data_IF_914223458867
#
_entry.id   IF_914223458867
#
_cell.length_a   1.000
_cell.length_b   1.000
_cell.length_c   1.000
_cell.angle_alpha   90.00
_cell.angle_beta   90.00
_cell.angle_gamma   90.00
#
_symmetry.space_group_name_H-M   'P 1'
#
loop_
_entity.id
_entity.type
_entity.pdbx_description
1 polymer ?
#
# COMPACT_ATOMS: atom_id res chain seq x y z
N UNK A 1 3.78 5.74 8.07
CA UNK A 1 4.37 5.05 7.93
C UNK A 1 3.34 3.84 7.91
N UNK A 2 3.27 2.73 6.89
CA UNK A 2 2.50 1.70 6.66
C UNK A 2 1.89 0.39 8.12
N UNK A 3 0.82 -0.13 8.07
CA UNK A 3 0.38 -0.74 9.09
C UNK A 3 -0.14 -1.81 8.66
N UNK A 4 1.09 -2.82 8.22
CA UNK A 4 0.62 -4.06 7.22
C UNK A 4 0.76 -5.01 8.26
N UNK A 5 0.03 -6.29 7.96
CA UNK A 5 -0.14 -7.68 8.90
C UNK A 5 -0.55 -8.57 7.45
N UNK A 6 -0.19 -9.88 7.56
CA UNK A 6 -0.19 -11.09 6.76
C UNK A 6 -1.39 -11.70 7.02
N UNK A 7 -1.65 -11.61 8.56
CA UNK A 7 -3.12 -12.03 9.23
C UNK A 7 -4.04 -11.18 9.32
N UNK A 8 -4.95 -10.75 8.97
CA UNK A 8 -6.07 -9.81 9.27
C UNK A 8 -6.30 -9.89 10.47
N UNK A 9 -6.42 -8.56 11.27
CA UNK A 9 -7.27 -8.11 12.55
C UNK A 9 -8.50 -8.95 12.43
N UNK A 10 -9.32 -8.81 11.86
CA UNK A 10 -11.07 -9.82 11.76
C UNK A 10 -10.35 -11.21 12.12
N UNK A 11 -9.58 -12.28 11.53
CA UNK A 11 -8.95 -13.81 11.76
C UNK A 11 -8.26 -13.62 12.95
N UNK A 12 -7.58 -12.58 13.02
CA UNK A 12 -6.88 -12.62 14.90
C UNK A 12 -7.57 -12.56 16.04
N UNK A 13 -8.58 -11.74 15.90
CA UNK A 13 -9.39 -11.75 16.42
C UNK A 13 -10.59 -13.02 17.01
N UNK A 14 -10.36 -13.50 16.33
CA UNK A 14 -11.59 -15.18 16.35
C UNK A 14 -10.39 -16.24 16.69
N UNK A 15 -9.09 -15.95 16.80
CA UNK A 15 -8.58 -17.35 16.81
C UNK A 15 -6.94 -17.11 17.92
N UNK A 16 -6.85 -15.80 17.73
CA UNK A 16 -5.46 -15.31 18.58
C UNK A 16 -5.23 -13.75 19.01
N UNK A 17 -6.33 -13.51 19.83
CA UNK A 17 -6.28 -12.29 20.56
C UNK A 17 -4.91 -11.57 20.67
N UNK A 18 -3.75 -12.71 21.26
CA UNK A 18 -2.93 -12.13 22.22
C UNK A 18 -2.27 -11.48 20.93
N UNK A 19 -2.12 -12.37 19.69
CA UNK A 19 -1.48 -11.25 18.57
C UNK A 19 -1.79 -10.44 18.40
N UNK A 20 -3.02 -9.96 18.60
CA UNK A 20 -3.13 -8.35 18.01
C UNK A 20 -2.93 -7.31 19.86
N UNK A 21 -2.65 -7.90 20.53
CA UNK A 21 -2.10 -7.05 21.67
C UNK A 21 -0.80 -7.11 21.59
N UNK A 22 -0.07 -7.71 20.85
CA UNK A 22 1.23 -7.36 20.74
C UNK A 22 1.36 -6.57 19.85
N UNK A 23 0.61 -6.78 18.56
CA UNK A 23 0.57 -5.82 17.55
C UNK A 23 0.49 -4.44 17.88
N UNK A 24 -0.96 -4.38 18.36
CA UNK A 24 -0.92 -3.10 19.35
C UNK A 24 -0.12 -2.47 19.82
N UNK A 25 0.92 -3.10 20.97
CA UNK A 25 1.71 -2.16 21.13
C UNK A 25 2.72 -2.20 20.80
N UNK A 26 3.07 -2.89 19.22
CA UNK A 26 4.12 -2.28 18.19
C UNK A 26 3.51 -1.30 17.68
N UNK A 27 2.38 -0.71 17.45
CA UNK A 27 1.70 0.30 17.03
C UNK A 27 2.04 1.29 17.96
N UNK A 28 1.69 1.11 18.94
CA UNK A 28 2.13 2.21 19.98
C UNK A 28 3.21 2.98 20.83
N UNK A 29 4.39 1.78 20.53
CA UNK A 29 5.75 2.35 20.54
C UNK A 29 6.81 2.94 19.72
N UNK A 30 5.85 3.52 19.05
CA UNK A 30 6.67 3.69 17.60
C UNK A 30 6.51 5.37 17.69
N UNK A 31 6.70 6.25 18.52
CA UNK A 31 6.95 7.45 18.82
C UNK A 31 8.60 7.89 18.49
N UNK A 32 9.50 7.44 18.22
CA UNK A 32 10.88 8.02 18.09
C UNK A 32 11.61 8.81 16.76
N UNK A 33 11.65 10.11 16.58
CA UNK A 33 12.26 10.82 15.69
C UNK A 33 13.27 9.90 15.01
N UNK A 34 13.25 9.88 14.24
CA UNK A 34 14.79 9.25 13.29
C UNK A 34 16.16 10.07 13.16
N UNK A 35 16.93 9.97 13.61
CA UNK A 35 18.32 10.95 13.46
C UNK A 35 18.73 10.62 12.06
N UNK A 36 19.33 11.82 11.67
CA UNK A 36 19.23 11.54 9.96
C UNK A 36 20.25 10.65 9.38
N UNK A 37 19.99 10.12 8.51
CA UNK A 37 20.45 9.00 7.59
C UNK A 37 22.05 9.45 7.47
N UNK A 38 22.76 8.15 8.09
CA UNK A 38 24.31 8.09 8.08
C UNK A 38 24.36 7.15 6.55
N UNK A 39 24.99 7.84 5.77
CA UNK A 39 25.88 7.33 4.72
C UNK A 39 25.94 5.56 5.22
N UNK A 40 25.14 4.30 4.10
CA UNK A 40 25.63 3.34 4.52
C UNK A 40 26.64 2.84 3.70
N UNK A 41 28.18 2.32 4.34
CA UNK A 41 29.01 1.51 4.04
C UNK A 41 29.08 0.50 3.12
N UNK A 42 30.38 0.45 2.10
CA UNK A 42 29.83 -0.14 0.83
C UNK A 42 29.81 -1.92 1.18
N UNK A 43 29.59 -2.31 2.17
CA UNK A 43 30.31 -3.46 3.18
C UNK A 43 29.18 -4.39 3.90
N UNK A 44 27.71 -3.78 4.24
CA UNK A 44 26.92 -4.94 4.42
C UNK A 44 26.05 -5.69 3.54
N UNK A 45 26.02 -6.57 4.10
CA UNK A 45 25.56 -7.86 3.41
C UNK A 45 24.46 -7.66 2.90
N UNK A 46 23.62 -7.54 1.86
CA UNK A 46 22.33 -8.26 1.25
C UNK A 46 21.52 -8.07 1.57
N UNK A 47 21.50 -9.12 2.71
CA UNK A 47 20.44 -9.26 3.74
C UNK A 47 20.97 -10.24 5.03
N UNK A 48 20.21 -10.15 6.23
CA UNK A 48 21.03 -10.43 7.32
C UNK A 48 19.51 -10.87 8.28
N UNK A 49 19.52 -12.35 8.61
CA UNK A 49 18.57 -12.71 9.41
C UNK A 49 18.78 -13.18 11.09
N UNK A 50 17.85 -12.83 11.77
CA UNK A 50 18.35 -12.68 13.47
C UNK A 50 17.01 -13.17 13.54
N UNK A 51 17.51 -13.78 15.26
CA UNK A 51 16.66 -14.47 16.21
C UNK A 51 16.12 -13.62 17.42
N UNK A 52 14.69 -13.60 17.66
CA UNK A 52 14.23 -12.56 18.26
C UNK A 52 14.56 -13.39 19.96
N UNK A 53 14.97 -14.97 19.47
CA UNK A 53 14.89 -16.04 20.68
C UNK A 53 13.32 -15.80 21.50
N UNK A 54 12.65 -15.88 20.85
CA UNK A 54 11.16 -16.43 21.80
C UNK A 54 11.17 -15.00 22.57
N UNK A 55 11.43 -13.55 22.23
CA UNK A 55 11.02 -12.09 22.83
C UNK A 55 10.57 -11.38 21.79
N UNK A 56 9.93 -10.52 21.89
CA UNK A 56 9.37 -9.26 21.22
C UNK A 56 10.59 -8.09 20.90
N UNK A 57 11.60 -8.35 21.44
CA UNK A 57 12.92 -7.50 21.10
C UNK A 57 13.42 -7.36 19.56
N UNK A 58 12.96 -6.82 19.06
CA UNK A 58 13.88 -6.50 17.36
C UNK A 58 15.38 -5.36 17.15
N UNK A 59 15.72 -5.72 16.29
CA UNK A 59 15.44 -7.04 15.66
C UNK A 59 16.78 -8.54 15.91
N UNK A 60 16.98 -8.04 16.94
CA UNK A 60 17.38 -9.51 17.93
C UNK A 60 18.87 -9.82 17.46
N UNK A 61 19.37 -10.87 17.94
CA UNK A 61 20.23 -11.51 17.31
C UNK A 61 20.75 -12.26 16.23
N UNK A 62 21.77 -11.52 15.27
CA UNK A 62 21.96 -11.95 14.07
C UNK A 62 22.69 -13.63 13.93
N UNK A 63 22.05 -14.15 13.39
CA UNK A 63 22.24 -15.60 12.85
C UNK A 63 22.89 -16.34 11.67
N UNK A 64 22.34 -15.42 10.52
CA UNK A 64 22.77 -15.66 9.37
C UNK A 64 22.88 -14.44 8.32
N UNK A 65 23.60 -13.99 7.46
CA UNK A 65 24.07 -13.21 6.53
C UNK A 65 24.23 -13.69 5.29
N UNK A 66 23.48 -12.84 4.05
CA UNK A 66 24.08 -13.42 2.74
C UNK A 66 25.28 -13.60 2.45
N UNK A 67 25.60 -15.13 2.00
CA UNK A 67 26.90 -15.84 1.63
C UNK A 67 27.45 -17.08 3.11
N UNK A 68 26.69 -16.94 3.78
CA UNK A 68 27.03 -18.13 5.46
C UNK A 68 26.29 -19.08 4.68
N UNK A 69 26.60 -20.59 5.30
CA UNK A 69 25.97 -21.71 5.52
C UNK A 69 24.83 -21.78 6.19
N UNK A 70 23.94 -22.67 5.68
CA UNK A 70 23.08 -23.13 6.73
C UNK A 70 23.36 -22.75 8.15
N UNK A 71 21.97 -22.53 8.94
CA UNK A 71 22.07 -22.39 10.30
C UNK A 71 22.07 -23.50 11.24
N UNK A 72 21.46 -24.42 10.25
CA UNK A 72 20.54 -26.07 10.93
C UNK A 72 19.22 -25.30 12.12
N UNK A 73 18.76 -23.91 11.49
CA UNK A 73 17.48 -23.72 12.06
C UNK A 73 16.12 -23.60 10.79
N UNK A 74 15.40 -24.41 10.74
CA UNK A 74 14.80 -24.62 9.39
C UNK A 74 14.01 -23.08 8.80
N UNK A 75 13.36 -22.34 10.20
CA UNK A 75 12.65 -20.84 10.01
C UNK A 75 14.04 -19.94 9.46
N UNK A 76 15.25 -19.92 10.07
CA UNK A 76 16.23 -19.18 9.68
C UNK A 76 16.79 -19.52 7.96
N UNK A 77 16.87 -20.50 7.77
CA UNK A 77 17.26 -21.39 6.51
C UNK A 77 16.19 -20.70 5.72
N UNK A 78 14.97 -20.95 6.01
CA UNK A 78 13.47 -20.80 5.02
C UNK A 78 13.87 -19.19 4.80
N UNK A 79 13.87 -18.28 5.51
CA UNK A 79 14.05 -16.98 5.75
C UNK A 79 15.08 -16.30 4.43
N UNK A 80 16.36 -17.07 4.88
CA UNK A 80 17.63 -16.88 4.31
C UNK A 80 17.10 -17.41 2.62
N UNK A 81 16.79 -18.19 2.42
CA UNK A 81 16.33 -18.92 1.11
C UNK A 81 15.24 -17.63 0.38
N UNK A 82 14.24 -17.75 0.80
CA UNK A 82 12.77 -16.66 0.55
C UNK A 82 13.46 -15.67 -0.10
N UNK A 83 14.43 -14.27 1.03
CA UNK A 83 15.01 -13.24 0.61
C UNK A 83 15.46 -13.04 -0.32
N UNK A 84 16.31 -14.43 -0.49
CA UNK A 84 17.67 -14.39 -1.50
C UNK A 84 16.63 -14.41 -2.91
N UNK A 85 15.47 -15.34 -3.00
CA UNK A 85 14.47 -15.46 -4.21
C UNK A 85 14.24 -14.29 -4.13
N UNK A 86 13.44 -13.63 -3.23
CA UNK A 86 12.50 -12.33 -3.07
C UNK A 86 13.52 -11.11 -4.06
N UNK A 87 14.73 -10.93 -3.35
CA UNK A 87 15.67 -9.72 -4.11
C UNK A 87 16.15 -10.89 -5.73
N UNK A 88 16.45 -11.65 -6.06
CA UNK A 88 16.76 -12.12 -7.37
C UNK A 88 15.73 -11.76 -8.20
N UNK A 89 14.42 -12.21 -7.45
CA UNK A 89 13.29 -11.82 -8.88
C UNK A 89 13.13 -10.26 -9.04
N UNK A 90 13.29 -9.20 -7.97
CA UNK A 90 13.37 -7.57 -8.37
C UNK A 90 14.22 -7.31 -8.81
N UNK A 91 15.78 -8.00 -8.68
CA UNK A 91 16.76 -7.34 -9.60
C UNK A 91 16.76 -8.46 -10.83
N UNK A 92 16.54 -9.19 -11.49
CA UNK A 92 16.96 -9.94 -12.31
C UNK A 92 15.55 -9.98 -13.33
N UNK A 93 14.57 -9.09 -12.89
CA UNK A 93 13.36 -9.36 -13.92
C UNK A 93 13.61 -7.89 -13.41
N UNK A 94 13.12 -7.68 -12.57
CA UNK A 94 12.30 -6.40 -12.62
C UNK A 94 13.46 -5.00 -12.53
N UNK A 95 14.72 -5.33 -12.63
CA UNK A 95 15.71 -4.33 -12.45
C UNK A 95 15.98 -3.65 -11.28
N UNK A 96 15.28 -4.13 -10.17
CA UNK A 96 15.06 -3.67 -8.94
C UNK A 96 16.04 -3.45 -8.11
N UNK A 97 16.99 -2.94 -7.36
CA UNK A 97 17.76 -3.39 -6.69
C UNK A 97 17.53 -2.85 -5.15
N UNK A 98 16.73 -3.98 -4.30
CA UNK A 98 15.84 -4.14 -3.58
C UNK A 98 14.90 -3.43 -3.00
N UNK A 99 14.35 -3.20 -2.23
CA UNK A 99 13.02 -2.81 -1.76
C UNK A 99 12.84 -1.36 -2.38
N UNK A 100 13.91 -0.30 -2.10
CA UNK A 100 14.21 0.81 -2.04
C UNK A 100 14.93 1.33 -3.21
N UNK A 101 15.46 0.13 -4.28
CA UNK A 101 15.36 0.27 -5.47
C UNK A 101 17.35 0.80 -5.59
N UNK A 102 17.78 0.94 -4.15
CA UNK A 102 19.19 1.56 -4.25
C UNK A 102 20.26 0.39 -3.80
N UNK A 103 19.45 -0.58 -3.50
CA UNK A 103 20.27 -1.90 -2.59
C UNK A 103 20.53 -1.50 -1.62
N UNK A 104 19.17 -1.15 -0.61
CA UNK A 104 18.94 -1.29 0.68
C UNK A 104 19.43 -2.84 1.17
N UNK A 105 20.13 -3.42 2.02
CA UNK A 105 20.22 -4.67 3.23
C UNK A 105 18.99 -4.61 3.47
N UNK A 106 18.18 -5.83 3.70
CA UNK A 106 17.25 -6.20 4.08
C UNK A 106 17.53 -6.91 5.49
N UNK A 107 16.40 -6.57 6.30
CA UNK A 107 16.87 -7.26 7.79
C UNK A 107 15.20 -7.95 8.33
N UNK A 108 15.80 -9.39 8.71
CA UNK A 108 14.57 -10.35 9.03
C UNK A 108 15.09 -10.73 10.06
N UNK A 109 13.80 -10.74 10.81
CA UNK A 109 13.79 -11.08 12.10
C UNK A 109 12.48 -12.82 12.25
N UNK A 110 13.32 -13.88 12.82
CA UNK A 110 12.20 -15.12 12.89
C UNK A 110 12.12 -14.97 14.63
N UNK A 111 11.55 -16.55 15.14
CA UNK A 111 10.95 -16.56 16.37
C UNK A 111 10.89 -15.21 17.11
N UNK A 112 9.86 -14.73 16.47
CA UNK A 112 9.52 -13.10 17.35
C UNK A 112 8.28 -13.46 18.10
N UNK A 113 8.52 -13.42 19.53
CA UNK A 113 7.44 -13.68 20.26
C UNK A 113 7.03 -15.30 20.60
N UNK A 114 6.13 -15.62 21.57
CA UNK A 114 5.89 -17.10 21.72
C UNK A 114 4.22 -17.11 21.34
N UNK A 115 4.25 -18.26 20.01
CA UNK A 115 2.70 -18.51 19.71
C UNK A 115 2.46 -17.69 18.65
N UNK A 116 3.22 -16.55 17.98
CA UNK A 116 2.67 -15.46 17.41
C UNK A 116 2.40 -15.45 15.65
N UNK A 117 1.11 -15.72 15.91
CA UNK A 117 0.15 -15.96 14.70
C UNK A 117 0.23 -15.04 13.66
N UNK A 118 1.44 -14.10 13.63
CA UNK A 118 1.69 -13.65 12.29
C UNK A 118 2.95 -13.25 11.87
N UNK A 119 2.83 -12.50 10.37
CA UNK A 119 4.02 -11.55 9.83
C UNK A 119 3.82 -10.30 9.25
N UNK A 120 4.87 -9.87 9.66
CA UNK A 120 5.02 -8.51 9.39
C UNK A 120 6.23 -7.69 8.73
N UNK A 121 5.93 -6.54 7.36
CA UNK A 121 6.73 -5.60 7.64
C UNK A 121 6.56 -4.51 8.50
N UNK A 122 7.42 -4.22 9.12
CA UNK A 122 7.61 -3.17 10.21
C UNK A 122 7.89 -2.03 10.02
N UNK A 123 8.77 -1.15 8.50
CA UNK A 123 8.84 -0.17 8.06
C UNK A 123 10.39 -0.35 7.94
N UNK A 124 10.81 -1.35 8.85
CA UNK A 124 12.61 -1.25 8.72
C UNK A 124 12.94 -2.73 8.47
N UNK A 125 12.76 -3.74 8.98
CA UNK A 125 12.84 -4.86 8.49
C UNK A 125 11.47 -6.07 8.70
N UNK A 126 11.49 -6.99 8.30
CA UNK A 126 10.32 -8.09 7.80
C UNK A 126 10.89 -8.59 9.44
N UNK A 127 9.32 -9.37 9.83
CA UNK A 127 9.01 -10.03 11.14
C UNK A 127 8.32 -10.99 11.22
N UNK A 128 8.59 -12.27 11.39
CA UNK A 128 7.79 -13.58 11.66
C UNK A 128 7.72 -14.26 12.94
N UNK A 129 6.54 -14.71 13.05
CA UNK A 129 6.04 -16.01 13.96
C UNK A 129 6.18 -17.12 13.79
N UNK A 130 6.37 -17.99 15.15
CA UNK A 130 6.26 -18.99 14.60
C UNK A 130 5.27 -20.17 14.69
N UNK A 131 3.84 -19.09 14.80
CA UNK A 131 2.97 -19.74 15.02
C UNK A 131 2.71 -20.53 16.50
N UNK A 132 0.81 -20.81 16.30
CA UNK A 132 0.36 -21.13 17.30
C UNK A 132 0.24 -22.97 18.08
N UNK A 133 1.24 -23.60 16.59
CA UNK A 133 0.87 -24.71 16.74
C UNK A 133 -0.38 -25.71 16.98
N UNK A 134 -0.92 -25.02 16.67
CA UNK A 134 -2.38 -25.34 16.43
C UNK A 134 -3.30 -24.70 15.34
N UNK A 135 -3.78 -23.90 15.04
CA UNK A 135 -4.03 -23.26 13.91
C UNK A 135 -2.82 -23.03 12.70
N UNK A 136 -1.92 -22.30 12.88
CA UNK A 136 -1.13 -21.43 12.65
C UNK A 136 0.78 -22.68 12.66
N UNK A 137 1.57 -22.64 11.33
CA UNK A 137 3.08 -22.98 11.78
C UNK A 137 3.60 -21.96 11.75
N UNK A 138 4.72 -22.01 11.52
CA UNK A 138 5.70 -21.17 11.20
C UNK A 138 5.29 -19.94 9.81
N UNK A 139 5.90 -18.72 9.59
CA UNK A 139 5.28 -18.13 8.73
C UNK A 139 6.28 -17.87 7.35
N UNK A 140 7.53 -18.67 8.14
CA UNK A 140 8.88 -18.61 7.05
C UNK A 140 8.34 -19.89 6.00
N UNK A 141 7.37 -21.02 6.47
CA UNK A 141 7.17 -22.19 5.97
C UNK A 141 6.76 -21.91 4.46
N UNK A 142 5.61 -20.60 4.22
CA UNK A 142 5.38 -20.30 2.57
C UNK A 142 6.14 -19.11 2.78
N UNK A 143 6.52 -19.62 1.45
CA UNK A 143 8.06 -18.42 0.63
C UNK A 143 7.15 -16.76 -0.09
N UNK A 144 5.61 -17.18 0.17
CA UNK A 144 4.75 -16.38 -0.38
C UNK A 144 4.72 -15.51 0.42
N UNK A 145 4.73 -15.43 2.01
CA UNK A 145 4.29 -15.02 3.27
C UNK A 145 5.27 -13.75 3.29
N UNK A 146 6.51 -14.38 3.12
CA UNK A 146 7.60 -13.51 3.08
C UNK A 146 8.06 -12.29 1.44
N UNK A 147 7.66 -13.07 0.58
CA UNK A 147 7.59 -12.04 -0.71
C UNK A 147 6.31 -10.92 -0.86
N UNK A 148 5.02 -11.50 0.33
CA UNK A 148 3.74 -10.51 0.19
C UNK A 148 4.60 -9.38 1.58
N UNK A 149 5.00 -9.57 2.23
CA UNK A 149 5.56 -8.66 3.27
C UNK A 149 6.90 -7.82 2.90
N UNK A 150 7.92 -8.28 2.29
CA UNK A 150 9.04 -7.42 1.44
C UNK A 150 8.26 -6.58 0.50
N UNK A 151 7.14 -6.96 -0.36
CA UNK A 151 6.65 -5.75 -1.05
C UNK A 151 5.78 -5.01 -0.44
N UNK A 152 5.49 -4.93 0.86
CA UNK A 152 4.91 -3.70 1.17
C UNK A 152 5.90 -3.02 1.39
N UNK A 153 7.40 -2.79 1.43
CA UNK A 153 8.51 -1.92 1.45
C UNK A 153 8.72 -1.55 0.31
N UNK A 154 8.13 -2.20 -0.87
CA UNK A 154 8.37 -2.19 -2.39
C UNK A 154 7.71 -0.71 -2.59
N UNK A 155 6.47 -1.29 -2.67
CA UNK A 155 4.80 0.10 -2.64
C UNK A 155 5.17 1.00 -1.96
N UNK A 156 5.84 0.99 -0.44
CA UNK A 156 6.37 2.36 0.54
C UNK A 156 7.34 2.98 -0.82
N UNK A 157 8.28 2.49 -1.25
CA UNK A 157 9.46 3.21 -1.74
C UNK A 157 9.16 2.94 -3.53
N UNK A 158 8.03 3.09 -3.68
CA UNK A 158 7.39 3.61 -4.83
C UNK A 158 6.13 4.39 -5.02
N UNK A 159 4.96 3.60 -5.05
CA UNK A 159 3.33 4.54 -5.19
C UNK A 159 3.33 5.06 -4.20
N UNK A 160 3.72 4.34 -2.87
CA UNK A 160 2.90 4.65 -1.84
C UNK A 160 1.65 5.05 -1.40
N UNK A 161 1.18 3.81 -1.84
CA UNK A 161 -0.33 3.18 -1.36
C UNK A 161 -0.45 3.60 -0.05
N UNK A 162 -1.35 4.06 0.42
CA UNK A 162 -1.92 4.87 1.49
C UNK A 162 -2.83 3.22 2.11
N UNK A 163 -2.15 2.84 3.22
CA UNK A 163 -2.99 1.68 4.01
C UNK A 163 -4.45 2.03 4.32
N UNK A 164 -5.45 2.15 3.20
CA UNK A 164 -6.95 2.70 3.63
C UNK A 164 -8.19 2.57 2.69
N UNK A 165 -9.32 1.75 2.51
CA UNK A 165 -10.08 1.56 1.62
C UNK A 165 -9.37 0.85 0.29
N UNK A 166 -9.35 1.80 -0.95
CA UNK A 166 -8.99 1.02 -2.01
C UNK A 166 -7.41 0.87 -2.13
N UNK A 167 -6.69 1.96 -1.75
CA UNK A 167 -5.45 2.40 -2.04
C UNK A 167 -5.19 0.86 -0.99
N UNK A 168 -5.65 1.24 0.37
CA UNK A 168 -5.53 -0.18 0.82
C UNK A 168 -5.74 -1.66 0.40
N UNK A 169 -6.44 -1.49 0.11
CA UNK A 169 -6.55 -3.04 -0.92
C UNK A 169 -6.07 -3.33 -2.12
N UNK A 170 -5.39 -2.06 -2.81
CA UNK A 170 -4.70 -2.36 -3.68
C UNK A 170 -2.62 -2.67 -3.23
N UNK A 171 -2.68 -2.06 -2.12
CA UNK A 171 -1.77 -2.54 -1.32
C UNK A 171 -1.27 -3.78 -0.76
N UNK A 172 -2.49 -4.03 -0.20
CA UNK A 172 -2.95 -5.52 0.01
C UNK A 172 -2.63 -6.51 -1.20
N UNK A 173 -2.93 -5.99 -2.69
CA UNK A 173 -3.23 -7.28 -3.73
C UNK A 173 -1.78 -6.85 -4.06
N UNK A 174 -1.22 -5.92 -4.20
CA UNK A 174 0.58 -5.95 -4.86
C UNK A 174 1.30 -6.68 -4.38
N UNK A 175 0.75 -6.95 -3.22
CA UNK A 175 2.06 -7.78 -2.31
C UNK A 175 1.68 -9.29 -2.31
N UNK A 176 0.03 -9.77 -2.99
CA UNK A 176 -0.23 -10.81 -3.40
C UNK A 176 0.01 -11.25 -4.32
N UNK A 177 0.23 -10.29 -5.23
CA UNK A 177 0.86 -10.80 -6.60
C UNK A 177 2.32 -10.84 -6.75
N UNK A 178 2.91 -9.80 -6.13
CA UNK A 178 4.45 -9.96 -5.85
C UNK A 178 4.84 -11.61 -5.09
N UNK A 179 3.99 -12.01 -4.36
CA UNK A 179 4.24 -13.13 -3.62
C UNK A 179 3.47 -14.10 -4.36
N UNK A 180 3.01 -14.45 -5.38
CA UNK A 180 2.23 -15.57 -6.26
C UNK A 180 3.79 -15.51 -7.34
N UNK A 181 4.17 -14.02 -7.95
CA UNK A 181 5.14 -14.20 -8.54
C UNK A 181 6.33 -15.03 -8.14
N UNK A 182 6.72 -14.48 -7.54
CA UNK A 182 7.79 -15.58 -6.45
C UNK A 182 7.69 -17.07 -6.00
N UNK A 183 6.73 -17.25 -5.90
CA UNK A 183 6.70 -18.69 -5.75
C UNK A 183 6.46 -19.17 -6.92
N UNK A 184 5.65 -18.92 -7.97
CA UNK A 184 5.69 -20.00 -9.06
C UNK A 184 6.71 -19.36 -9.60
N UNK A 185 7.97 -18.49 -9.75
CA UNK A 185 9.38 -18.57 -10.36
C UNK A 185 10.29 -19.47 -9.71
N UNK A 186 10.04 -19.58 -8.03
CA UNK A 186 11.07 -20.55 -7.54
C UNK A 186 10.76 -21.85 -7.87
N UNK A 187 9.34 -22.58 -8.02
CA UNK A 187 9.31 -23.52 -8.62
C UNK A 187 9.35 -23.80 -10.26
N UNK A 188 8.97 -23.07 -10.72
CA UNK A 188 9.49 -23.39 -12.07
C UNK A 188 8.10 -22.91 -12.71
N UNK A 189 6.96 -22.72 -12.40
CA UNK A 189 5.53 -22.91 -12.81
C UNK A 189 4.93 -21.42 -13.78
N UNK A 190 4.36 -22.71 -14.56
CA UNK A 190 3.43 -21.50 -15.54
C UNK A 190 2.65 -20.65 -14.75
N UNK A 191 1.10 -20.50 -15.26
CA UNK A 191 -0.06 -19.65 -14.90
C UNK A 191 -1.06 -20.60 -14.77
N UNK A 192 -0.57 -21.79 -15.80
CA UNK A 192 -1.75 -23.39 -15.61
C UNK A 192 -1.30 -24.00 -14.80
N UNK A 193 0.41 -24.28 -14.17
CA UNK A 193 -0.02 -24.90 -12.72
C UNK A 193 0.64 -24.24 -11.15
N UNK A 194 0.03 -22.80 -11.40
CA UNK A 194 0.11 -21.84 -10.16
C UNK A 194 -1.19 -22.25 -9.41
N UNK A 195 -1.05 -22.22 -7.90
CA UNK A 195 -1.95 -22.40 -7.43
C UNK A 195 -2.60 -21.59 -7.32
N UNK A 196 -2.21 -20.27 -6.94
CA UNK A 196 -2.98 -18.76 -6.92
C UNK A 196 -3.65 -18.42 -5.26
N UNK A 197 -3.20 -19.50 -4.91
CA UNK A 197 -3.17 -19.57 -3.06
C UNK A 197 -2.48 -18.49 -2.23
N UNK A 198 -2.40 -17.67 -1.63
CA UNK A 198 -1.72 -16.72 -0.62
C UNK A 198 -1.61 -17.28 0.58
N UNK A 199 -0.40 -17.76 1.33
CA UNK A 199 -0.34 -19.01 2.39
C UNK A 199 -0.48 -20.07 2.38
N UNK A 200 -0.39 -20.69 1.33
CA UNK A 200 -0.91 -22.07 0.99
C UNK A 200 -0.12 -22.69 1.98
N UNK A 201 -0.22 -23.71 3.26
CA UNK A 201 0.65 -24.44 3.87
C UNK A 201 1.18 -24.01 5.65
N UNK A 202 0.67 -22.38 5.63
CA UNK A 202 0.60 -21.99 7.14
C UNK A 202 -0.68 -22.59 7.90
N UNK A 203 -1.41 -23.11 7.27
CA UNK A 203 -2.81 -23.91 8.40
C UNK A 203 -1.78 -25.06 8.31
N UNK A 204 -1.88 -25.74 10.03
CA UNK A 204 -1.61 -26.83 10.11
C UNK A 204 -3.19 -27.76 10.21
N UNK A 205 -2.93 -29.24 9.71
CA UNK A 205 -3.66 -30.34 9.62
C UNK A 205 -4.07 -30.15 10.05
N UNK A 206 -5.94 -30.75 9.99
CA UNK A 206 -7.02 -30.42 10.99
C UNK A 206 -7.88 -29.23 10.51
N UNK A 207 -7.17 -27.81 10.43
CA UNK A 207 -7.88 -26.59 9.84
C UNK A 207 -8.60 -26.53 8.24
N UNK A 208 -9.81 -26.29 8.12
CA UNK A 208 -10.13 -26.64 6.72
C UNK A 208 -10.26 -25.45 6.15
N UNK A 209 -8.61 -25.62 5.55
CA UNK A 209 -8.31 -24.03 4.88
C UNK A 209 -7.15 -24.87 3.94
N UNK A 210 -6.97 -24.40 2.98
CA UNK A 210 -6.27 -23.96 1.68
C UNK A 210 -4.92 -23.29 1.78
N UNK A 211 -5.31 -21.60 2.32
CA UNK A 211 -4.57 -20.75 2.29
C UNK A 211 -4.95 -19.87 2.98
N UNK A 212 -4.75 -18.90 3.06
CA UNK A 212 -5.27 -17.53 4.01
C UNK A 212 -6.02 -17.07 2.57
N UNK A 213 -5.97 -16.44 1.38
CA UNK A 213 -6.58 -16.52 0.17
C UNK A 213 -6.44 -16.82 -1.00
N UNK A 214 -7.47 -16.80 -1.72
CA UNK A 214 -7.48 -17.59 -3.56
C UNK A 214 -7.39 -15.97 -4.32
N UNK A 215 -6.36 -15.99 -5.03
CA UNK A 215 -6.65 -14.90 -5.97
C UNK A 215 -7.47 -15.41 -7.31
N UNK A 216 -8.11 -16.33 -7.82
CA UNK A 216 -8.89 -17.13 -8.47
C UNK A 216 -9.99 -16.91 -8.64
N UNK A 217 -10.20 -17.59 -7.17
CA UNK A 217 -11.71 -17.36 -6.64
C UNK A 217 -11.43 -16.68 -5.00
N UNK A 218 -11.64 -15.47 -4.89
CA UNK A 218 -11.68 -15.03 -3.30
C UNK A 218 -13.04 -15.43 -2.77
N UNK A 219 -13.14 -15.47 -1.39
CA UNK A 219 -14.07 -15.82 -0.36
C UNK A 219 -14.28 -17.44 -0.72
N UNK A 220 -13.19 -18.25 -1.36
CA UNK A 220 -13.20 -19.78 -0.92
C UNK A 220 -11.72 -20.28 -0.59
N UNK A 221 -11.11 -19.59 0.10
CA UNK A 221 -9.99 -20.00 0.54
C UNK A 221 -10.00 -21.17 2.09
N UNK A 222 -11.22 -20.53 2.65
CA UNK A 222 -11.08 -21.47 3.90
C UNK A 222 -12.78 -21.48 4.09
N UNK A 223 -13.50 -22.45 4.78
CA UNK A 223 -14.32 -22.62 5.66
C UNK A 223 -14.46 -23.44 6.26
N UNK A 224 -13.82 -22.81 7.53
CA UNK A 224 -13.62 -23.83 8.73
C UNK A 224 -14.79 -23.39 9.90
N UNK A 225 -14.90 -24.15 10.85
CA UNK A 225 -15.82 -24.06 12.16
C UNK A 225 -15.36 -23.31 13.00
N UNK A 226 -13.63 -23.00 12.94
CA UNK A 226 -13.04 -21.99 14.47
C UNK A 226 -12.36 -21.13 13.56
N UNK A 227 -12.38 -20.80 12.30
CA UNK A 227 -12.19 -19.62 11.19
C UNK A 227 -13.23 -18.95 11.06
N UNK A 228 -14.08 -19.55 10.32
CA UNK A 228 -15.25 -19.46 10.27
C UNK A 228 -14.95 -18.84 8.21
N UNK A 229 -16.02 -18.56 7.73
CA UNK A 229 -15.66 -18.77 6.25
C UNK A 229 -15.07 -17.10 5.57
N UNK A 230 -13.79 -17.79 4.56
CA UNK A 230 -13.07 -16.52 3.79
C UNK A 230 -14.25 -15.67 3.61
N UNK A 231 -14.26 -14.38 4.17
CA UNK A 231 -15.16 -12.98 3.62
C UNK A 231 -14.63 -12.31 2.20
N UNK A 232 -13.73 -12.55 1.94
CA UNK A 232 -12.88 -12.00 0.81
C UNK A 232 -13.71 -11.35 -0.17
N UNK A 233 -14.21 -10.26 -1.28
CA UNK A 233 -15.03 -10.44 -2.37
C UNK A 233 -14.16 -10.10 -3.48
N UNK A 234 -14.77 -10.95 -4.51
CA UNK A 234 -13.97 -10.77 -6.21
C UNK A 234 -14.70 -10.29 -7.17
N UNK A 235 -15.37 -8.77 -6.88
CA UNK A 235 -16.04 -8.09 -7.79
C UNK A 235 -16.69 -7.05 -7.05
N UNK A 236 -16.74 -5.84 -7.74
CA UNK A 236 -16.79 -4.63 -7.41
C UNK A 236 -17.97 -4.21 -6.78
N UNK A 237 -19.17 -4.97 -7.47
CA UNK A 237 -20.44 -4.94 -7.20
C UNK A 237 -20.59 -5.41 -5.78
N UNK A 238 -19.90 -6.08 -5.09
CA UNK A 238 -19.71 -6.79 -3.66
C UNK A 238 -18.76 -5.84 -2.92
N UNK A 239 -18.16 -4.84 -3.18
CA UNK A 239 -17.37 -4.15 -2.40
C UNK A 239 -18.00 -3.77 -0.94
N UNK A 240 -17.01 -4.06 -0.08
CA UNK A 240 -17.31 -3.79 1.10
C UNK A 240 -17.01 -3.09 1.70
N UNK A 241 -17.90 -2.03 2.38
CA UNK A 241 -18.27 -0.81 2.52
C UNK A 241 -17.86 -1.05 4.06
N UNK A 242 -17.05 -0.85 4.93
CA UNK A 242 -16.86 -0.50 6.62
C UNK A 242 -15.65 0.53 6.71
N UNK A 243 -16.02 0.54 8.39
CA UNK A 243 -14.41 1.34 9.01
C UNK A 243 -13.58 0.75 9.43
N UNK A 244 -13.57 -0.85 9.96
CA UNK A 244 -12.80 -1.95 10.03
C UNK A 244 -11.90 -2.27 9.26
N UNK A 245 -10.76 -2.86 9.93
CA UNK A 245 -9.60 -3.41 8.55
C UNK A 245 -8.78 -2.45 7.97
N UNK A 246 -9.01 -0.83 8.34
CA UNK A 246 -8.50 0.16 7.54
C UNK A 246 -9.69 0.45 6.27
N UNK A 247 -11.01 0.08 6.56
CA UNK A 247 -11.83 0.47 4.93
C UNK A 247 -11.59 -1.10 4.15
N UNK A 248 -11.18 -2.29 5.02
CA UNK A 248 -11.60 -3.31 4.38
C UNK A 248 -10.53 -3.78 3.28
N UNK A 249 -9.40 -3.55 3.77
CA UNK A 249 -7.76 -3.77 3.02
C UNK A 249 -7.74 -4.99 2.42
N UNK A 250 -7.80 -6.09 3.27
CA UNK A 250 -8.06 -7.26 3.39
C UNK A 250 -9.09 -8.18 3.00
N UNK A 251 -10.46 -7.32 3.24
CA UNK A 251 -12.33 -7.78 2.69
C UNK A 251 -11.73 -7.61 1.23
N UNK A 252 -11.27 -6.92 0.32
CA UNK A 252 -11.49 -6.26 -0.78
C UNK A 252 -10.33 -6.31 -1.77
N UNK A 253 -9.39 -6.79 -1.10
CA UNK A 253 -7.70 -7.17 -2.14
C UNK A 253 -8.19 -8.22 -2.82
N UNK A 254 -9.26 -9.46 -2.94
CA UNK A 254 -9.66 -10.23 -3.32
C UNK A 254 -10.20 -9.58 -5.32
N UNK A 255 -10.72 -8.30 -5.22
CA UNK A 255 -10.96 -7.91 -6.59
C UNK A 255 -9.65 -7.81 -7.38
N UNK A 256 -9.22 -6.70 -6.82
CA UNK A 256 -7.64 -6.49 -7.42
C UNK A 256 -6.82 -7.87 -8.01
N UNK A 257 -6.83 -8.69 -7.07
CA UNK A 257 -6.08 -10.17 -6.95
C UNK A 257 -7.18 -10.89 -8.23
N UNK A 258 -7.88 -10.85 -8.50
CA UNK A 258 -8.35 -11.58 -9.51
C UNK A 258 -8.60 -11.18 -10.54
N UNK A 259 -8.46 -9.66 -10.73
CA UNK A 259 -8.11 -9.12 -12.02
C UNK A 259 -6.77 -9.25 -12.34
N UNK A 260 -5.81 -9.08 -11.66
CA UNK A 260 -4.42 -10.00 -11.98
C UNK A 260 -4.12 -11.59 -12.44
N UNK A 261 -5.20 -12.41 -11.92
CA UNK A 261 -5.15 -13.59 -11.94
C UNK A 261 -5.83 -14.07 -13.63
N UNK A 262 -6.69 -13.19 -13.90
CA UNK A 262 -7.55 -13.50 -14.98
C UNK A 262 -6.72 -12.73 -15.71
N UNK A 263 -5.97 -12.00 -15.69
CA UNK A 263 -4.80 -10.97 -16.65
C UNK A 263 -3.80 -12.19 -16.89
N UNK A 264 -3.02 -12.55 -15.76
CA UNK A 264 -2.09 -13.69 -15.98
C UNK A 264 -2.30 -14.58 -16.93
N UNK A 265 -3.58 -15.18 -16.95
CA UNK A 265 -3.82 -16.57 -17.52
C UNK A 265 -4.47 -16.11 -19.12
N UNK A 266 -4.49 -14.25 -19.23
CA UNK A 266 -5.27 -14.52 -20.59
C UNK A 266 -3.77 -14.32 -21.16
N UNK A 267 -2.46 -13.71 -20.47
CA UNK A 267 -1.34 -13.07 -21.01
C UNK A 267 -0.63 -14.32 -21.24
N UNK A 268 -0.46 -15.47 -20.57
CA UNK A 268 0.08 -16.80 -20.57
C UNK A 268 1.42 -16.44 -20.00
N UNK A 269 2.28 -17.37 -20.26
CA UNK A 269 3.63 -17.62 -19.92
C UNK A 269 4.42 -17.76 -18.58
N UNK A 270 5.52 -17.34 -18.08
CA UNK A 270 5.99 -17.06 -16.74
C UNK A 270 5.10 -15.32 -16.41
N UNK A 271 4.51 -15.80 -15.32
CA UNK A 271 3.45 -14.50 -14.35
C UNK A 271 4.69 -13.51 -14.32
N UNK A 272 5.59 -13.52 -13.96
CA UNK A 272 6.40 -12.62 -13.21
C UNK A 272 7.30 -12.01 -14.62
N UNK A 273 7.30 -12.27 -15.60
CA UNK A 273 8.19 -11.63 -16.98
C UNK A 273 6.25 -11.18 -17.46
N UNK A 274 5.44 -11.77 -17.60
CA UNK A 274 3.82 -11.56 -18.04
C UNK A 274 3.08 -9.99 -17.69
N UNK A 275 2.24 -10.62 -16.90
CA UNK A 275 1.52 -9.86 -16.06
C UNK A 275 2.64 -9.18 -14.78
N UNK A 276 3.10 -9.40 -14.35
CA UNK A 276 3.43 -9.12 -13.44
C UNK A 276 4.96 -7.99 -14.05
N UNK A 277 5.09 -7.76 -14.99
CA UNK A 277 6.04 -6.64 -15.55
C UNK A 277 5.15 -5.96 -15.61
N UNK A 278 4.14 -6.19 -16.14
CA UNK A 278 2.71 -4.70 -16.51
C UNK A 278 2.31 -4.18 -15.00
N UNK A 279 2.05 -5.08 -14.22
CA UNK A 279 1.84 -4.16 -12.40
C UNK A 279 2.81 -4.42 -12.19
N UNK A 280 4.36 -4.15 -12.02
CA UNK A 280 5.25 -3.44 -11.52
C UNK A 280 5.84 -2.34 -12.60
N UNK A 281 5.27 -2.08 -13.66
CA UNK A 281 5.43 -1.01 -14.59
C UNK A 281 4.24 -0.24 -14.22
N UNK A 282 3.08 -0.18 -13.81
CA UNK A 282 2.34 0.10 -13.39
C UNK A 282 2.48 1.20 -11.94
N UNK A 283 2.91 0.78 -10.73
CA UNK A 283 3.31 0.33 -9.30
C UNK A 283 4.48 1.82 -9.47
N UNK A 284 5.31 1.32 -10.27
CA UNK A 284 6.71 2.02 -10.43
C UNK A 284 6.55 3.26 -11.34
N UNK A 285 5.62 3.29 -12.81
CA UNK A 285 5.51 4.43 -13.44
C UNK A 285 5.20 5.60 -13.28
N UNK A 286 5.20 5.88 -12.09
CA UNK A 286 4.38 7.60 -11.91
C UNK A 286 2.70 7.57 -11.76
N UNK A 287 2.20 6.71 -12.01
CA UNK A 287 0.88 6.76 -12.69
C UNK A 287 0.03 6.81 -11.54
N UNK A 288 0.60 5.82 -10.38
CA UNK A 288 -0.04 5.50 -9.32
C UNK A 288 0.75 6.29 -8.15
N UNK A 289 -0.23 7.06 -7.23
CA UNK A 289 0.11 7.34 -6.37
C UNK A 289 -1.29 6.75 -4.78
N UNK A 290 -0.34 7.59 -3.41
CA UNK A 290 -0.86 7.29 -2.45
C UNK A 290 -2.48 6.97 -2.61
N UNK A 291 -3.53 7.73 -3.03
CA UNK A 291 -4.75 7.76 -2.91
C UNK A 291 -5.02 6.79 -4.37
N UNK A 292 -4.55 6.67 -5.19
CA UNK A 292 -5.60 5.90 -6.07
C UNK A 292 -6.07 4.77 -5.81
N UNK A 293 -7.12 4.54 -6.18
CA UNK A 293 -8.44 3.43 -6.12
C UNK A 293 -8.27 3.01 -7.11
N UNK A 294 -9.14 1.94 -7.43
CA UNK A 294 -8.95 0.66 -8.29
C UNK A 294 -9.61 1.25 -9.62
N UNK A 295 -10.25 1.89 -9.70
CA UNK A 295 -9.84 2.54 -11.35
C UNK A 295 -8.50 3.23 -12.04
N UNK A 296 -8.29 3.81 -11.32
CA UNK A 296 -6.84 4.85 -11.35
C UNK A 296 -5.78 3.77 -11.69
N UNK A 297 -5.93 1.98 -10.75
CA UNK A 297 -4.71 1.78 -11.08
C UNK A 297 -5.06 0.56 -12.28
N UNK A 298 -6.11 0.39 -12.46
CA UNK A 298 -6.67 -0.40 -13.80
C UNK A 298 -6.51 0.43 -15.20
N UNK A 299 -6.15 1.48 -14.86
CA UNK A 299 -6.35 2.61 -15.92
C UNK A 299 -4.30 2.85 -16.12
N UNK A 300 -3.66 2.59 -15.11
CA UNK A 300 -2.28 2.97 -15.27
C UNK A 300 -1.92 1.20 -15.55
N UNK A 301 -2.57 -0.01 -15.47
CA UNK A 301 -2.13 -1.08 -15.86
C UNK A 301 -1.98 -0.93 -16.78
N UNK A 302 -3.35 -0.98 -17.80
CA UNK A 302 -4.01 -1.03 -19.18
C UNK A 302 -2.56 0.06 -19.93
N UNK A 303 -2.67 0.98 -19.57
CA UNK A 303 -1.44 2.00 -20.06
C UNK A 303 -0.11 1.23 -20.06
N UNK A 304 0.26 0.51 -18.69
CA UNK A 304 1.67 0.02 -19.33
C UNK A 304 1.51 -1.83 -19.79
N UNK A 305 0.44 -2.38 -20.39
CA UNK A 305 0.23 -3.42 -20.72
C UNK A 305 0.96 -3.51 -21.90
N UNK A 306 0.60 -2.34 -22.69
CA UNK A 306 1.82 -2.93 -24.26
C UNK A 306 0.35 -3.15 -25.07
N UNK A 307 0.97 -4.46 -26.07
CA UNK A 307 0.26 -5.58 -26.91
C UNK A 307 -0.65 -6.50 -25.75
N UNK A 308 -0.63 -6.18 -24.34
CA UNK A 308 -2.03 -6.79 -23.81
C UNK A 308 -2.91 -6.07 -23.24
N UNK A 309 -3.03 -4.61 -23.45
CA UNK A 309 -3.67 -3.91 -22.98
C UNK A 309 -5.88 -4.36 -23.15
N UNK A 310 -5.75 -5.13 -24.23
CA UNK A 310 -7.10 -5.49 -24.03
C UNK A 310 -7.12 -6.86 -23.04
N UNK A 311 -6.47 -7.42 -22.85
CA UNK A 311 -6.57 -8.79 -22.11
C UNK A 311 -6.08 -8.32 -20.69
N UNK A 312 -5.70 -7.03 -20.22
CA UNK A 312 -5.90 -6.54 -18.91
C UNK A 312 -6.93 -5.78 -18.90
N UNK A 313 -7.66 -5.31 -19.92
CA UNK A 313 -8.89 -4.31 -19.79
C UNK A 313 -9.74 -5.43 -19.58
N UNK A 314 -9.92 -6.38 -20.05
CA UNK A 314 -10.99 -7.63 -19.92
C UNK A 314 -11.43 -7.90 -18.90
N UNK A 315 -9.84 -7.80 -18.16
CA UNK A 315 -9.77 -8.87 -16.84
C UNK A 315 -10.00 -7.74 -15.61
N UNK A 316 -9.91 -6.44 -15.68
CA UNK A 316 -10.63 -5.43 -14.59
C UNK A 316 -12.18 -4.88 -14.88
N UNK A 317 -12.60 -5.51 -16.02
CA UNK A 317 -14.14 -5.62 -16.42
C UNK A 317 -14.77 -6.84 -16.05
N UNK A 318 -14.00 -8.17 -16.47
CA UNK A 318 -14.66 -9.10 -15.53
C UNK A 318 -14.74 -8.81 -13.94
N UNK A 319 -14.28 -7.82 -13.05
CA UNK A 319 -14.16 -7.86 -12.02
C UNK A 319 -14.87 -6.63 -11.18
N UNK A 320 -15.78 -5.96 -12.38
CA UNK A 320 -16.75 -4.84 -12.53
C UNK A 320 -15.88 -3.38 -12.17
N UNK A 321 -14.70 -3.40 -12.83
CA UNK A 321 -14.00 -2.27 -12.35
C UNK A 321 -13.41 -1.48 -14.16
N UNK A 322 -14.29 -0.25 -14.13
CA UNK A 322 -14.34 0.76 -15.40
C UNK A 322 -12.55 1.37 -14.61
N UNK A 323 -11.70 1.27 -15.78
CA UNK A 323 -10.86 1.92 -15.78
C UNK A 323 -10.93 3.76 -15.66
N UNK A 324 -10.48 4.39 -15.43
CA UNK A 324 -10.67 6.21 -15.07
C UNK A 324 -10.17 6.22 -16.72
N UNK A 325 -10.47 7.36 -17.20
CA UNK A 325 -10.48 7.62 -18.60
C UNK A 325 -8.85 8.02 -18.48
N UNK A 326 -8.17 8.12 -19.17
CA UNK A 326 -6.85 8.51 -19.79
C UNK A 326 -6.81 9.64 -19.62
N UNK A 327 -6.28 10.70 -18.81
CA UNK A 327 -5.92 12.18 -19.16
C UNK A 327 -5.68 12.40 -20.46
N UNK A 328 -6.55 12.54 -21.58
CA UNK A 328 -6.17 12.84 -22.58
C UNK A 328 -5.08 14.11 -22.37
N UNK A 329 -3.92 13.79 -23.46
CA UNK A 329 -3.07 14.74 -23.31
C UNK A 329 -3.71 15.76 -24.57
N UNK A 330 -5.40 16.61 -24.63
CA UNK A 330 -5.69 17.13 -25.47
C UNK A 330 -4.89 18.66 -24.77
N UNK A 331 -3.89 19.34 -25.41
CA UNK A 331 -3.23 20.56 -25.10
C UNK A 331 -4.87 21.14 -24.91
N UNK A 332 -5.14 21.86 -23.57
CA UNK A 332 -6.41 22.57 -23.91
C UNK A 332 -6.20 23.33 -25.23
N UNK A 333 -7.21 23.51 -25.88
CA UNK A 333 -7.71 24.65 -26.68
C UNK A 333 -6.97 25.98 -26.31
N UNK A 334 -6.30 26.67 -27.13
CA UNK A 334 -6.10 27.88 -26.83
C UNK A 334 -6.98 29.21 -26.68
N UNK A 335 -7.91 28.81 -25.51
CA UNK A 335 -8.63 29.22 -24.49
C UNK A 335 -8.26 30.60 -23.54
N UNK A 336 -8.54 31.60 -23.81
CA UNK A 336 -8.04 32.72 -22.63
C UNK A 336 -8.52 32.14 -21.16
N UNK A 337 -6.86 32.04 -20.35
CA UNK A 337 -6.98 31.60 -19.05
C UNK A 337 -7.96 32.72 -18.50
N UNK A 338 -9.08 31.84 -17.86
CA UNK A 338 -9.26 32.38 -16.53
C UNK A 338 -8.50 32.61 -15.35
N UNK A 339 -8.12 33.62 -14.38
CA UNK A 339 -7.75 33.35 -13.42
C UNK A 339 -8.42 32.90 -12.46
N UNK A 340 -8.20 32.07 -12.12
CA UNK A 340 -8.88 30.59 -10.90
C UNK A 340 -7.90 30.73 -9.60
N UNK A 341 -8.40 30.54 -8.67
CA UNK A 341 -7.61 30.23 -7.03
C UNK A 341 -8.80 29.08 -6.67
N UNK A 342 -8.04 27.76 -6.38
CA UNK A 342 -8.76 27.10 -5.87
C UNK A 342 -7.16 26.42 -4.25
N UNK A 343 -7.95 25.69 -3.70
CA UNK A 343 -7.34 26.02 -2.35
C UNK A 343 -8.36 24.40 -1.64
N UNK A 344 -7.71 23.34 -1.59
CA UNK A 344 -8.25 21.65 -0.79
C UNK A 344 -7.14 21.57 0.49
N UNK A 345 -7.54 21.35 1.60
CA UNK A 345 -7.33 20.75 2.87
C UNK A 345 -7.32 19.55 3.14
N UNK A 346 -6.31 18.79 3.44
CA UNK A 346 -6.66 17.46 3.50
C UNK A 346 -6.11 16.95 4.92
N UNK A 347 -6.47 16.27 5.98
CA UNK A 347 -5.37 15.69 7.41
C UNK A 347 -6.74 16.13 8.49
N UNK A 348 -6.44 16.37 9.33
CA UNK A 348 -6.79 16.26 10.66
C UNK A 348 -7.59 15.25 11.31
N UNK A 349 -7.80 15.31 12.75
CA UNK A 349 -7.89 13.72 13.36
C UNK A 349 -9.36 13.18 12.81
N UNK A 350 -10.04 13.45 11.98
CA UNK A 350 -10.89 12.89 11.15
C UNK A 350 -11.62 12.81 10.07
N UNK A 351 -10.22 12.95 9.28
CA UNK A 351 -9.59 12.90 7.91
C UNK A 351 -10.58 13.67 6.95
N UNK A 352 -10.88 14.96 7.18
CA UNK A 352 -12.16 15.41 6.59
C UNK A 352 -11.42 16.11 5.22
N UNK A 353 -11.93 15.96 3.99
CA UNK A 353 -11.49 16.77 3.23
C UNK A 353 -12.22 17.76 2.60
N UNK A 354 -11.75 19.02 2.61
CA UNK A 354 -12.50 20.71 2.65
C UNK A 354 -11.69 20.76 1.66
N UNK A 355 -12.93 21.30 -0.05
CA UNK A 355 -12.25 22.17 -1.25
C UNK A 355 -13.19 23.39 -1.33
N UNK A 356 -12.60 24.34 -2.01
CA UNK A 356 -13.15 25.59 -2.35
C UNK A 356 -12.21 26.17 -3.75
N UNK A 357 -13.32 27.07 -4.53
CA UNK A 357 -12.89 27.74 -5.37
C UNK A 357 -13.01 28.91 -5.59
N UNK A 358 -12.27 30.16 -6.72
CA UNK A 358 -13.01 31.02 -6.74
C UNK A 358 -12.52 32.19 -7.49
N UNK A 359 -13.64 31.82 -8.84
CA UNK A 359 -13.10 32.49 -10.06
C UNK A 359 -12.59 34.13 -9.87
N UNK A 360 -11.60 34.57 -10.20
CA UNK A 360 -11.43 35.97 -10.14
C UNK A 360 -12.02 36.79 -11.57
N UNK A 361 -12.34 36.28 -12.63
CA UNK A 361 -13.19 36.56 -13.26
C UNK A 361 -14.53 37.04 -13.16
N UNK A 362 -15.37 36.58 -12.33
CA UNK A 362 -16.15 36.23 -12.06
C UNK A 362 -16.80 37.32 -10.65
N UNK A 363 -17.80 36.72 -10.55
CA UNK A 363 -18.78 37.86 -9.91
C UNK A 363 -18.63 37.25 -8.07
N UNK A 364 -17.87 36.78 -7.69
CA UNK A 364 -17.70 35.98 -6.57
C UNK A 364 -17.50 37.25 -5.51
N UNK A 365 -17.60 37.35 -4.39
CA UNK A 365 -17.68 38.82 -3.67
C UNK A 365 -16.10 38.87 -2.63
N UNK A 366 -16.01 37.06 -2.94
CA UNK A 366 -14.49 36.96 -2.15
C UNK A 366 -12.98 37.43 -3.37
N UNK A 367 -13.55 38.00 -4.80
CA UNK A 367 -12.94 37.94 -5.46
C UNK A 367 -11.70 38.77 -5.40
N UNK A 368 -11.99 40.26 -5.26
CA UNK A 368 -11.05 41.22 -4.93
C UNK A 368 -10.14 40.83 -3.85
N UNK A 369 -10.69 40.46 -2.74
CA UNK A 369 -9.17 40.08 -1.46
C UNK A 369 -8.46 39.04 -2.15
N UNK A 370 -9.21 38.34 -2.65
CA UNK A 370 -8.24 36.52 -3.48
C UNK A 370 -7.11 37.10 -4.33
N UNK A 371 -7.75 38.27 -5.25
CA UNK A 371 -6.76 39.12 -5.94
C UNK A 371 -5.51 39.80 -5.34
N UNK A 372 -5.83 40.32 -4.45
CA UNK A 372 -4.73 40.82 -3.51
C UNK A 372 -3.89 40.50 -2.75
N UNK A 373 -4.20 39.05 -2.55
CA UNK A 373 -3.64 38.06 -1.76
C UNK A 373 -2.39 37.02 -2.37
N UNK A 374 -3.40 36.60 -3.64
CA UNK A 374 -1.87 35.96 -4.73
C UNK A 374 -0.86 37.02 -5.08
N UNK A 375 -1.42 38.37 -5.60
CA UNK A 375 -0.02 38.75 -5.59
C UNK A 375 1.29 39.17 -4.43
N UNK A 376 0.83 38.72 -3.13
CA UNK A 376 1.82 38.81 -2.24
C UNK A 376 2.49 37.26 -2.04
N UNK A 377 1.79 36.35 -2.62
CA UNK A 377 2.32 35.30 -1.80
C UNK A 377 3.19 34.68 -3.24
N UNK A 378 4.40 34.15 -3.25
CA UNK A 378 5.23 33.59 -4.19
C UNK A 378 5.14 32.05 -3.95
N UNK A 379 4.62 30.99 -4.07
CA UNK A 379 4.60 29.82 -4.07
C UNK A 379 5.83 28.61 -4.18
N UNK A 380 6.98 29.58 -5.27
CA UNK A 380 8.64 28.52 -5.32
C UNK A 380 9.32 28.91 -4.00
N UNK A 381 8.65 29.38 -3.11
CA UNK A 381 9.15 30.25 -1.98
C UNK A 381 8.91 29.54 -0.95
N UNK A 382 8.19 28.59 -0.86
CA UNK A 382 7.59 27.89 -0.11
C UNK A 382 8.28 26.59 0.72
N UNK A 383 8.95 26.49 1.29
CA UNK A 383 10.10 25.21 1.68
C UNK A 383 9.03 24.11 2.25
N UNK A 384 9.05 22.89 1.24
CA UNK A 384 9.28 21.73 1.97
C UNK A 384 9.41 21.24 3.30
N UNK A 385 8.58 21.42 4.25
CA UNK A 385 9.00 20.36 5.48
C UNK A 385 8.48 19.17 6.32
N UNK A 386 9.01 18.60 6.78
CA UNK A 386 8.87 17.24 6.78
C UNK A 386 7.38 17.61 7.56
N UNK A 387 6.31 16.12 6.71
CA UNK A 387 5.13 16.33 7.46
C UNK A 387 4.78 15.50 8.41
N UNK A 388 4.25 16.54 9.21
CA UNK A 388 3.94 15.76 10.71
C UNK A 388 2.86 15.03 10.68
N UNK A 389 2.84 13.91 11.18
CA UNK A 389 1.00 13.17 11.75
C UNK A 389 0.20 14.10 12.37
N UNK A 390 -1.33 13.90 11.81
CA UNK A 390 -2.70 14.40 12.61
C UNK A 390 -2.38 16.31 12.28
N UNK A 391 -2.14 16.67 11.25
CA UNK A 391 -1.89 18.53 10.94
C UNK A 391 -2.28 17.90 9.18
N UNK A 392 -3.23 19.16 9.33
CA UNK A 392 -3.39 19.31 7.85
C UNK A 392 -2.23 20.21 7.02
N UNK A 393 -2.94 19.51 5.89
CA UNK A 393 -1.86 19.78 4.40
C UNK A 393 -2.78 20.80 3.50
N UNK A 394 -2.19 21.80 2.81
CA UNK A 394 -3.28 22.99 2.21
C UNK A 394 -2.41 22.48 0.57
N UNK A 395 -3.13 22.21 -0.10
CA UNK A 395 -2.78 22.28 -1.78
C UNK A 395 -2.98 23.57 -2.10
N UNK A 396 -2.42 24.22 -2.86
CA UNK A 396 -2.74 25.68 -3.18
C UNK A 396 -2.47 25.31 -4.61
N UNK A 397 -3.95 25.96 -5.74
CA UNK A 397 -3.52 25.94 -7.44
C UNK A 397 -3.83 27.46 -7.20
N UNK A 398 -3.03 28.75 -7.19
CA UNK A 398 -3.03 30.16 -7.56
C UNK A 398 -2.77 29.97 -9.27
N UNK A 399 -4.03 30.25 -9.86
CA UNK A 399 -3.80 30.77 -11.87
C UNK A 399 -3.09 30.00 -12.07
N UNK A 400 -2.61 28.47 -11.39
CA UNK A 400 -1.85 27.58 -12.65
C UNK A 400 -0.48 26.94 -11.51
N UNK A 401 -0.27 27.74 -10.90
CA UNK A 401 0.56 27.47 -10.04
C UNK A 401 0.52 27.08 -8.92
N UNK A 402 1.19 25.86 -8.49
CA UNK A 402 0.71 24.77 -7.67
C UNK A 402 1.65 24.63 -6.44
N UNK A 403 1.16 24.70 -5.23
CA UNK A 403 2.40 23.85 -4.34
C UNK A 403 1.34 23.27 -2.92
N UNK A 404 2.15 22.67 -2.42
CA UNK A 404 1.51 21.56 -1.10
C UNK A 404 1.96 22.01 0.25
N UNK A 405 1.40 22.89 1.11
CA UNK A 405 2.48 23.61 2.24
C UNK A 405 1.35 22.79 3.37
N UNK A 406 2.45 22.36 4.26
CA UNK A 406 2.01 21.84 5.98
C UNK A 406 0.86 23.26 6.49
N UNK A 407 0.36 22.68 7.43
CA UNK A 407 -0.41 23.71 8.25
C UNK A 407 0.38 24.89 8.45
N UNK A 408 1.71 24.30 9.27
CA UNK A 408 2.42 24.92 10.05
C UNK A 408 3.48 25.74 9.48
N UNK A 409 3.12 25.84 8.04
CA UNK A 409 4.21 26.39 7.04
C UNK A 409 2.99 27.65 6.09
N UNK A 410 2.19 27.50 6.77
CA UNK A 410 1.02 28.71 6.30
C UNK A 410 1.52 29.78 6.63
N UNK A 411 2.21 31.16 5.66
CA UNK A 411 2.57 31.98 5.75
C UNK A 411 0.95 32.98 6.44
N UNK A 412 0.81 34.26 6.84
CA UNK A 412 -0.56 34.85 7.06
C UNK A 412 -1.37 34.81 5.94
N UNK A 413 -0.54 35.16 4.12
CA UNK A 413 -1.22 35.29 3.65
C UNK A 413 -1.66 34.23 2.88
N UNK A 414 -1.22 33.22 3.08
CA UNK A 414 -1.48 31.78 2.37
C UNK A 414 -2.72 30.79 3.70
N UNK A 415 -2.67 31.40 4.81
CA UNK A 415 -3.87 31.22 6.46
C UNK A 415 -4.93 31.68 6.08
N UNK A 416 -4.69 33.43 4.95
CA UNK A 416 -6.24 34.19 5.01
C UNK A 416 -6.71 33.46 3.43
N UNK A 417 -6.11 33.21 2.49
CA UNK A 417 -6.30 32.43 1.79
C UNK A 417 -7.20 31.54 1.69
N UNK A 418 -6.42 30.46 2.35
CA UNK A 418 -7.15 29.37 2.71
C UNK A 418 -8.48 29.25 3.27
N UNK A 419 -9.05 30.27 3.95
CA UNK A 419 -9.79 30.67 4.83
C UNK A 419 -11.27 31.53 4.04
N UNK A 420 -10.58 31.98 2.94
CA UNK A 420 -11.47 33.16 1.84
C UNK A 420 -12.00 31.34 1.60
N UNK A 421 -11.21 30.94 0.79
CA UNK A 421 -11.35 30.07 -0.31
C UNK A 421 -12.48 28.70 0.23
N UNK A 422 -11.93 27.98 1.74
CA UNK A 422 -12.50 27.21 1.90
C UNK A 422 -13.72 27.20 3.16
N UNK A 423 -14.02 28.54 3.35
CA UNK A 423 -15.60 29.26 4.27
C UNK A 423 -16.15 29.28 3.08
N UNK A 424 -17.31 28.34 3.34
CA UNK A 424 -18.56 28.61 2.86
C UNK A 424 -19.37 29.68 3.50
N UNK A 425 -19.89 30.27 2.86
CA UNK A 425 -21.20 31.41 2.67
C UNK A 425 -21.96 31.13 3.79
N UNK A 426 -21.62 31.27 5.39
CA UNK A 426 -23.00 31.13 6.22
C UNK A 426 -23.89 31.49 6.26
N UNK A 427 -24.44 30.82 5.22
CA UNK A 427 -25.73 31.20 5.25
C UNK A 427 -26.84 30.67 7.00
N UNK A 428 -27.29 32.12 7.72
CA UNK A 428 -27.69 32.30 8.98
C UNK A 428 -28.64 31.27 9.06
N UNK A 429 -28.90 29.87 9.89
CA UNK A 429 -30.29 29.26 10.05
C UNK A 429 -31.16 29.96 10.89
N UNK A 430 -31.28 31.42 11.11
CA UNK A 430 -32.08 32.25 11.67
C UNK A 430 -32.45 33.35 10.77
N UNK A 431 -33.42 33.13 10.15
CA UNK A 431 -34.24 34.34 9.26
C UNK A 431 -34.00 35.97 9.39
N UNK A 432 -34.24 36.31 8.70
CA UNK A 432 -34.52 37.83 9.09
C UNK A 432 -35.57 37.90 10.19
N UNK A 433 -35.04 38.37 11.30
CA UNK A 433 -36.23 38.91 12.03
C UNK A 433 -35.51 39.16 13.59
N UNK A 434 -34.83 40.36 13.75
CA UNK A 434 -34.79 40.64 15.19
C UNK A 434 -33.99 42.07 15.12
N UNK A 435 -34.46 43.38 14.95
CA UNK A 435 -34.25 44.77 14.65
C UNK A 435 -32.58 44.90 15.69
#
# INVERSE_FOLDING_TARGET
MVRCRFVPPYLLARIAPESIVVDDALRAGRTVPYPDRTTLLPTAAAWTVHTADNTTTLPGRAVRSAGDPESGDVAVDEAAAGITGALALFDEVYGRRSYDGKGAPVSLTVHYGRDYDNAFWDGVQLVFGDGDGRVFARFTADVGVLGHELTHAVTEHSAGLRYQDQSGALNESVSDVFAACLEQRLLGQTVADASWLIGAGIFLPGVDARALRDMAAPGTAYDDPVLGKDPQVGHFDDYVETTDDNGGVHLNSGIPNRAFQLAAVAIGGATWEGAGRIWYDALTGGRVGPDTGFAGFAAATIAAAGAHADAVGSAWDAVGVTPDAEPTTTAPPAGTASRRVAVRRTGGFAGLHLGGEVDLDGDDPRGPEVAALIERVDLHAVTDGPHQPDRFLYAFDLCGDRATVPEQHLSPDLRRLADLVLEQPRTDPRGADWR
#
